data_IF_625880975503
#
_entry.id   IF_625880975503
#
_cell.length_a   1.000
_cell.length_b   1.000
_cell.length_c   1.000
_cell.angle_alpha   90.00
_cell.angle_beta   90.00
_cell.angle_gamma   90.00
#
_symmetry.space_group_name_H-M   'P 1'
#
loop_
_entity.id
_entity.type
_entity.pdbx_description
1 polymer ?
#
# COMPACT_ATOMS: atom_id res chain seq x y z
N UNK A 1 16.56 -34.65 -7.33
CA UNK A 1 15.42 -33.65 -6.53
C UNK A 1 15.16 -32.15 -6.80
N UNK A 2 14.38 -31.31 -7.70
CA UNK A 2 14.68 -30.21 -8.24
C UNK A 2 14.79 -29.02 -7.39
N UNK A 3 16.28 -28.32 -7.08
CA UNK A 3 16.62 -26.98 -7.09
C UNK A 3 16.33 -26.05 -7.97
N UNK A 4 15.03 -25.94 -8.48
CA UNK A 4 14.73 -24.88 -8.84
C UNK A 4 15.29 -22.86 -8.41
N UNK A 5 16.65 -22.91 -8.72
CA UNK A 5 17.42 -21.50 -8.71
C UNK A 5 16.26 -21.12 -9.47
N UNK A 6 15.55 -19.88 -8.49
CA UNK A 6 14.62 -19.05 -8.96
C UNK A 6 15.57 -17.50 -9.89
N UNK A 7 15.77 -17.94 -10.81
CA UNK A 7 16.62 -16.65 -12.25
C UNK A 7 16.56 -15.68 -11.62
N UNK A 8 17.10 -14.62 -11.25
CA UNK A 8 17.61 -13.47 -11.14
C UNK A 8 16.47 -12.50 -12.41
N UNK A 9 14.96 -12.23 -12.55
CA UNK A 9 14.64 -12.23 -13.56
C UNK A 9 13.15 -10.93 -12.61
N UNK A 10 13.17 -9.74 -12.66
CA UNK A 10 12.78 -8.60 -12.58
C UNK A 10 11.10 -9.21 -11.77
N UNK A 11 10.79 -9.47 -10.70
CA UNK A 11 9.24 -9.45 -9.93
C UNK A 11 8.58 -8.79 -10.28
N UNK A 12 7.55 -8.64 -11.28
CA UNK A 12 7.11 -7.44 -11.12
C UNK A 12 6.13 -7.09 -10.18
N UNK A 13 5.33 -8.30 -9.89
CA UNK A 13 4.54 -8.10 -8.72
C UNK A 13 5.29 -7.59 -7.74
N UNK A 14 6.21 -8.13 -6.88
CA UNK A 14 6.99 -7.64 -6.22
C UNK A 14 7.75 -6.02 -6.01
N UNK A 15 7.53 -5.76 -6.82
CA UNK A 15 8.08 -4.23 -7.69
C UNK A 15 6.74 -3.38 -7.12
N UNK A 16 5.56 -3.90 -7.69
CA UNK A 16 4.58 -3.22 -7.82
C UNK A 16 4.04 -3.43 -6.21
N UNK A 17 4.09 -4.06 -5.43
CA UNK A 17 3.29 -4.45 -3.85
C UNK A 17 4.68 -3.23 -3.10
N UNK A 18 6.13 -3.47 -3.47
CA UNK A 18 7.18 -2.50 -2.83
C UNK A 18 6.48 -1.62 -2.61
N UNK A 19 6.91 -1.08 -4.31
CA UNK A 19 6.18 0.77 -4.45
C UNK A 19 5.03 0.65 -3.97
N UNK A 20 3.91 0.41 -3.73
CA UNK A 20 3.07 0.62 -3.17
C UNK A 20 3.03 0.70 -1.70
N UNK A 21 4.18 0.12 -0.64
CA UNK A 21 3.93 0.68 0.49
C UNK A 21 5.38 1.30 0.80
N UNK A 22 5.99 1.31 -0.48
CA UNK A 22 7.36 2.66 -0.01
C UNK A 22 7.00 3.80 0.49
N UNK A 23 5.19 4.37 0.24
CA UNK A 23 5.10 6.00 1.08
C UNK A 23 4.50 5.61 2.30
N UNK A 24 4.87 6.56 3.24
CA UNK A 24 4.81 6.23 4.77
C UNK A 24 3.00 6.67 4.68
N UNK A 25 2.91 7.45 4.35
CA UNK A 25 1.20 8.01 4.35
C UNK A 25 0.15 6.49 3.62
N UNK A 26 1.02 5.84 2.60
CA UNK A 26 -0.03 4.31 2.65
C UNK A 26 0.47 3.45 3.67
N UNK A 27 1.72 3.39 4.36
CA UNK A 27 1.47 2.28 5.63
C UNK A 27 0.86 2.76 6.68
N UNK A 28 0.82 3.90 6.88
CA UNK A 28 0.06 4.93 8.19
C UNK A 28 -1.52 4.62 7.67
N UNK A 29 -2.07 4.13 6.64
CA UNK A 29 -3.55 3.82 6.01
C UNK A 29 -3.15 2.50 6.24
N UNK A 30 -2.64 1.14 6.02
CA UNK A 30 -2.58 0.03 6.15
C UNK A 30 -2.54 -0.15 7.84
N UNK A 31 -2.10 0.69 8.59
CA UNK A 31 -2.09 0.56 10.25
C UNK A 31 -2.98 1.01 10.47
N UNK A 32 -3.96 1.62 10.02
CA UNK A 32 -5.41 1.95 10.35
C UNK A 32 -6.53 1.11 9.44
N UNK A 33 -6.09 0.05 8.31
CA UNK A 33 -7.17 -0.58 8.00
C UNK A 33 -6.91 -1.81 8.65
N UNK A 34 -5.68 -2.22 8.91
CA UNK A 34 -4.94 -3.36 9.92
C UNK A 34 -5.99 -3.65 11.40
N UNK A 35 -6.29 -2.56 12.04
CA UNK A 35 -7.05 -2.43 13.31
C UNK A 35 -9.15 -2.71 12.47
N UNK A 36 -9.32 -3.25 11.50
CA UNK A 36 -10.94 -2.80 11.34
C UNK A 36 -10.85 -2.20 9.86
N UNK A 37 -11.94 -2.08 9.03
CA UNK A 37 -12.54 -1.53 8.06
C UNK A 37 -12.97 0.35 8.46
N UNK A 38 -12.15 0.62 7.28
CA UNK A 38 -13.12 2.26 7.49
C UNK A 38 -13.34 2.72 6.43
N UNK A 39 -14.47 3.82 6.47
CA UNK A 39 -14.80 4.31 5.00
C UNK A 39 -13.26 5.60 4.63
N UNK A 40 -13.09 5.84 3.66
CA UNK A 40 -12.27 6.81 3.02
C UNK A 40 -13.07 8.08 3.50
N UNK A 41 -13.82 8.52 3.76
CA UNK A 41 -13.74 10.19 4.82
C UNK A 41 -13.54 9.92 5.91
N UNK A 42 -13.80 9.11 6.75
CA UNK A 42 -13.14 8.60 8.04
C UNK A 42 -11.72 8.49 8.11
N UNK A 43 -10.77 7.99 7.08
CA UNK A 43 -9.68 7.74 7.04
C UNK A 43 -8.77 8.73 6.78
N UNK A 44 -9.51 10.26 5.85
CA UNK A 44 -9.15 11.25 5.38
C UNK A 44 -8.92 12.05 6.16
N UNK A 45 -10.15 12.26 7.57
CA UNK A 45 -9.85 13.05 8.57
C UNK A 45 -8.72 12.73 9.34
N UNK A 46 -7.93 11.66 9.32
CA UNK A 46 -7.03 10.97 10.03
C UNK A 46 -5.46 11.75 9.46
N UNK A 47 -5.77 12.35 8.68
CA UNK A 47 -4.12 12.76 7.44
C UNK A 47 -4.34 14.40 7.74
N UNK A 48 -3.12 14.81 7.53
CA UNK A 48 -3.16 16.52 7.32
C UNK A 48 -2.88 16.69 5.74
N UNK A 49 -3.46 15.56 5.23
CA UNK A 49 -3.56 16.05 3.70
C UNK A 49 -5.38 15.84 3.16
N UNK A 50 -5.53 16.49 1.67
CA UNK A 50 -7.06 16.85 1.25
C UNK A 50 -7.14 15.22 1.00
N UNK A 51 -8.65 14.83 1.21
CA UNK A 51 -9.45 13.91 0.79
C UNK A 51 -9.23 13.42 -0.27
N UNK A 52 -8.87 14.29 -1.50
CA UNK A 52 -8.20 13.98 -3.17
C UNK A 52 -7.16 12.97 -3.04
N UNK A 53 -6.31 13.70 -1.98
CA UNK A 53 -4.71 13.17 -1.10
C UNK A 53 -4.83 11.51 -1.20
N UNK A 54 -5.59 10.96 0.07
CA UNK A 54 -5.91 10.08 0.56
C UNK A 54 -6.65 9.42 -0.13
N UNK A 55 -7.58 9.61 -1.22
CA UNK A 55 -8.43 8.90 -2.14
C UNK A 55 -6.82 8.25 -3.24
N UNK A 56 -6.10 9.50 -3.73
CA UNK A 56 -4.94 8.79 -4.39
C UNK A 56 -3.93 7.84 -3.97
N UNK A 57 -3.95 7.93 -2.46
CA UNK A 57 -2.35 6.67 -1.69
C UNK A 57 -3.37 5.65 -1.86
N UNK A 58 -5.45 5.37 -1.64
CA UNK A 58 -6.06 4.13 -1.60
C UNK A 58 -6.18 3.56 -2.89
N UNK A 59 -6.16 4.48 -3.86
CA UNK A 59 -5.95 3.59 -5.38
C UNK A 59 -4.80 2.65 -5.97
N UNK A 60 -3.25 3.45 -4.79
CA UNK A 60 -2.26 2.95 -5.35
C UNK A 60 -2.41 1.98 -4.56
N UNK A 61 -2.76 1.13 -3.24
CA UNK A 61 -2.77 0.23 -2.55
C UNK A 61 -4.07 -0.72 -3.59
#
# INVERSE_FOLDING_TARGET
MNTTRTSGARQPLLDRVYGAIADPTRRAILAVLARGDANVGTLAGRFPISFNGVSKHVKVL
#
